data_IF_702272081181
#
_entry.id   IF_702272081181
#
_cell.length_a   1.000
_cell.length_b   1.000
_cell.length_c   1.000
_cell.angle_alpha   90.00
_cell.angle_beta   90.00
_cell.angle_gamma   90.00
#
_symmetry.space_group_name_H-M   'P 1'
#
loop_
_entity.id
_entity.type
_entity.pdbx_description
1 polymer ?
#
# COMPACT_ATOMS: atom_id res chain seq x y z
N UNK A 1 14.58 -18.29 16.54
CA UNK A 1 13.06 -17.68 16.28
C UNK A 1 12.79 -17.93 15.55
N UNK A 2 11.31 -18.22 15.11
CA UNK A 2 10.73 -18.08 13.91
C UNK A 2 9.50 -17.16 13.80
N UNK A 3 10.23 -16.12 13.30
CA UNK A 3 9.22 -14.46 13.04
C UNK A 3 8.17 -14.63 12.02
N UNK A 4 7.26 -14.10 12.11
CA UNK A 4 6.11 -14.39 10.83
C UNK A 4 5.82 -13.21 10.49
N UNK A 5 5.18 -12.52 9.42
CA UNK A 5 5.05 -11.25 9.09
C UNK A 5 3.84 -10.88 8.73
N UNK A 6 2.55 -10.07 9.17
CA UNK A 6 1.06 -9.90 8.71
C UNK A 6 1.32 -8.94 8.07
N UNK A 7 0.69 -8.39 7.10
CA UNK A 7 -0.03 -7.44 6.75
C UNK A 7 -1.18 -7.25 6.31
N UNK A 8 -2.12 -6.49 6.06
CA UNK A 8 -3.45 -5.84 5.25
C UNK A 8 -3.26 -6.26 3.58
N UNK A 9 -4.52 -6.12 3.07
CA UNK A 9 -4.23 -6.38 1.71
C UNK A 9 -4.29 -4.90 0.84
N UNK A 10 -4.27 -3.82 1.20
CA UNK A 10 -3.91 -2.37 0.82
C UNK A 10 -2.30 -2.56 0.79
N UNK A 11 -1.32 -3.01 1.26
CA UNK A 11 -0.07 -3.56 0.10
C UNK A 11 0.14 -3.71 -0.91
N UNK A 12 -0.76 -4.03 -1.70
CA UNK A 12 -0.53 -4.33 -3.45
C UNK A 12 0.84 -5.11 -3.82
N UNK A 13 1.10 -5.93 -3.05
CA UNK A 13 1.86 -7.07 -3.52
C UNK A 13 1.89 -8.11 -4.14
N UNK A 14 2.33 -8.42 -5.54
CA UNK A 14 2.12 -9.35 -6.19
C UNK A 14 1.60 -10.96 -5.06
N UNK A 15 0.72 -11.71 -5.43
CA UNK A 15 0.12 -13.15 -4.96
C UNK A 15 1.19 -13.66 -4.66
N UNK A 16 2.45 -14.20 -5.78
CA UNK A 16 3.22 -15.40 -6.02
C UNK A 16 4.71 -14.09 -4.89
N UNK A 17 4.81 -13.09 -5.10
CA UNK A 17 6.08 -12.40 -3.79
C UNK A 17 5.20 -12.18 -2.32
N UNK A 18 4.00 -12.47 -1.99
CA UNK A 18 3.42 -12.95 -0.27
C UNK A 18 3.93 -14.51 -0.16
N UNK A 19 3.40 -15.09 -1.28
CA UNK A 19 3.79 -16.70 -1.74
C UNK A 19 5.33 -16.90 -1.12
N UNK A 20 6.19 -16.50 -1.52
CA UNK A 20 7.42 -16.88 -1.70
C UNK A 20 7.95 -16.29 -0.25
N UNK A 21 7.57 -14.86 0.36
CA UNK A 21 8.16 -14.50 1.44
C UNK A 21 7.54 -15.33 2.58
N UNK A 22 6.43 -15.65 2.63
CA UNK A 22 5.75 -16.28 3.48
C UNK A 22 5.03 -15.11 4.59
N UNK A 23 4.22 -13.86 3.85
CA UNK A 23 3.67 -13.04 4.28
C UNK A 23 2.48 -13.45 4.28
N UNK A 24 1.41 -13.49 5.88
CA UNK A 24 -0.22 -13.36 5.95
C UNK A 24 -0.64 -11.98 5.45
N UNK A 25 -1.77 -12.41 4.98
CA UNK A 25 -1.88 -11.40 4.08
C UNK A 25 -4.04 -10.97 5.11
N UNK A 26 -4.23 -10.00 5.97
CA UNK A 26 -6.10 -9.91 6.15
C UNK A 26 -6.15 -8.96 5.56
N UNK A 27 -6.80 -9.80 4.64
CA UNK A 27 -7.76 -8.68 3.59
C UNK A 27 -9.04 -7.77 4.13
N UNK A 28 -8.91 -6.66 3.63
CA UNK A 28 -10.21 -5.53 3.55
C UNK A 28 -11.51 -6.03 2.92
N UNK A 29 -12.36 -5.50 3.04
CA UNK A 29 -13.44 -5.42 2.24
C UNK A 29 -13.71 -4.48 1.18
N UNK A 30 -14.41 -4.70 0.27
CA UNK A 30 -15.07 -3.77 -0.62
C UNK A 30 -16.36 -4.37 -0.93
N UNK A 31 -17.23 -2.82 -1.19
CA UNK A 31 -18.67 -2.61 -1.33
C UNK A 31 -18.98 -2.41 -2.49
N UNK A 32 -19.83 -2.71 -3.09
CA UNK A 32 -20.67 -1.69 -4.51
C UNK A 32 -22.06 -1.89 -3.80
N UNK A 33 -22.35 -0.90 -3.50
CA UNK A 33 -24.03 -0.86 -3.21
C UNK A 33 -24.31 -1.92 -1.69
N UNK A 34 -24.93 -2.79 -1.54
CA UNK A 34 -25.57 -3.86 -0.51
C UNK A 34 -24.52 -5.24 -0.90
N UNK A 35 -23.71 -4.95 -2.01
CA UNK A 35 -23.03 -6.68 -2.24
C UNK A 35 -21.34 -6.12 -1.41
N UNK A 36 -21.08 -7.13 -0.46
CA UNK A 36 -19.77 -6.55 0.44
C UNK A 36 -19.03 -7.96 -0.50
N UNK A 37 -17.92 -8.02 -0.50
CA UNK A 37 -16.48 -8.94 -1.16
C UNK A 37 -15.11 -8.80 -0.33
N UNK A 38 -14.46 -9.89 0.44
CA UNK A 38 -13.38 -10.23 0.54
C UNK A 38 -12.23 -9.80 -0.15
N UNK A 39 -11.65 -8.55 -0.28
CA UNK A 39 -10.64 -8.26 -0.90
C UNK A 39 -9.04 -9.39 -1.46
N UNK A 40 -8.98 -9.31 -2.63
CA UNK A 40 -8.40 -10.88 -2.90
C UNK A 40 -8.45 -12.07 -3.18
N UNK A 41 -9.49 -12.21 -2.21
CA UNK A 41 -10.30 -13.56 -2.29
C UNK A 41 -11.57 -13.60 -2.80
N UNK A 42 -12.53 -12.99 -3.36
CA UNK A 42 -13.55 -12.92 -3.73
C UNK A 42 -13.92 -11.52 -5.10
N UNK A 43 -12.67 -10.82 -5.01
CA UNK A 43 -12.35 -9.98 -5.91
C UNK A 43 -11.31 -9.89 -6.32
N UNK A 44 -11.26 -10.11 -7.56
CA UNK A 44 -9.50 -9.82 -8.35
C UNK A 44 -9.43 -7.76 -8.52
N UNK A 45 -8.77 -7.74 -9.14
CA UNK A 45 -7.98 -6.65 -9.38
C UNK A 45 -8.57 -6.23 -10.69
N UNK A 46 -8.77 -7.13 -11.62
CA UNK A 46 -9.28 -7.04 -12.85
C UNK A 46 -10.82 -6.83 -13.14
N UNK A 47 -11.72 -7.94 -12.02
CA UNK A 47 -13.01 -7.85 -11.51
C UNK A 47 -13.87 -6.43 -11.15
N UNK A 48 -13.03 -6.02 -9.92
CA UNK A 48 -12.96 -4.74 -9.39
C UNK A 48 -12.98 -3.67 -10.40
N UNK A 49 -12.03 -3.38 -11.65
CA UNK A 49 -12.35 -2.49 -12.92
C UNK A 49 -13.10 -2.69 -13.12
N UNK A 50 -13.65 -4.14 -13.99
CA UNK A 50 -14.89 -4.36 -14.46
C UNK A 50 -16.09 -3.67 -14.18
N UNK A 51 -16.27 -4.29 -12.47
CA UNK A 51 -17.19 -3.38 -12.31
C UNK A 51 -17.48 -2.14 -11.90
N UNK A 52 -16.34 -0.99 -11.41
CA UNK A 52 -16.20 -0.05 -11.37
C UNK A 52 -16.75 0.81 -12.73
N UNK A 53 -16.48 0.04 -13.84
CA UNK A 53 -16.60 0.91 -14.96
C UNK A 53 -17.99 0.15 -15.30
N UNK A 54 -18.59 -0.62 -14.91
CA UNK A 54 -19.89 -0.79 -15.13
C UNK A 54 -21.13 0.11 -13.88
N UNK A 55 -20.11 0.71 -12.84
CA UNK A 55 -21.34 1.08 -11.44
C UNK A 55 -21.20 2.58 -12.17
N UNK A 56 -22.80 3.79 -11.54
CA UNK A 56 -22.09 4.49 -11.57
C UNK A 56 -22.30 5.20 -10.11
N UNK A 57 -21.75 4.45 -9.04
CA UNK A 57 -21.67 4.73 -7.74
C UNK A 57 -20.26 4.05 -7.48
N UNK A 58 -18.96 4.66 -7.12
CA UNK A 58 -17.89 4.69 -6.39
C UNK A 58 -18.39 3.35 -5.02
N UNK A 59 -17.40 2.54 -4.91
CA UNK A 59 -17.27 1.20 -3.97
C UNK A 59 -16.82 2.20 -3.24
N UNK A 60 -17.60 1.11 -1.74
CA UNK A 60 -16.77 2.15 -0.43
C UNK A 60 -15.73 0.38 0.14
N UNK A 61 -14.85 0.71 1.11
CA UNK A 61 -13.90 -0.07 1.78
C UNK A 61 -14.33 0.15 3.35
N UNK A 62 -13.93 -1.25 3.73
CA UNK A 62 -13.80 -1.42 5.06
C UNK A 62 -12.65 -2.31 5.41
N UNK A 63 -12.36 -1.95 6.90
CA UNK A 63 -11.40 -2.19 7.68
C UNK A 63 -11.40 -3.96 7.85
N UNK A 64 -10.37 -4.75 8.23
CA UNK A 64 -10.85 -6.30 8.72
C UNK A 64 -11.17 -6.05 10.13
N UNK A 65 -11.86 -6.86 10.34
CA UNK A 65 -12.38 -6.79 11.87
C UNK A 65 -11.08 -7.45 12.93
N UNK A 66 -11.22 -7.06 14.48
CA UNK A 66 -10.49 -7.67 15.49
C UNK A 66 -9.92 -9.08 15.01
N UNK A 67 -11.81 -9.58 14.96
CA UNK A 67 -11.23 -11.45 15.07
C UNK A 67 -10.57 -11.50 13.80
N UNK A 68 -10.91 -10.84 12.53
CA UNK A 68 -10.38 -11.76 11.42
C UNK A 68 -8.47 -11.62 11.81
N UNK A 69 -7.49 -10.44 12.22
CA UNK A 69 -6.57 -10.55 12.73
C UNK A 69 -6.20 -11.35 14.08
N UNK A 70 -7.25 -11.76 14.91
CA UNK A 70 -7.07 -12.42 16.27
C UNK A 70 -6.87 -14.11 15.53
N UNK A 71 -7.47 -14.35 14.47
CA UNK A 71 -7.75 -15.64 13.68
C UNK A 71 -6.35 -15.50 12.98
N UNK A 72 -5.96 -14.80 12.47
CA UNK A 72 -4.70 -15.29 11.90
C UNK A 72 -3.10 -15.37 12.92
N UNK A 73 -3.55 -14.93 13.89
CA UNK A 73 -1.79 -14.48 14.50
C UNK A 73 -2.35 -15.82 15.59
N UNK A 74 -3.57 -16.56 15.99
CA UNK A 74 -3.62 -17.53 16.24
C UNK A 74 -3.10 -18.83 15.62
N UNK A 75 -3.43 -18.91 14.54
CA UNK A 75 -3.29 -19.84 13.57
C UNK A 75 -1.90 -19.81 13.21
N UNK A 76 -1.10 -18.74 13.15
CA UNK A 76 0.36 -18.53 13.12
C UNK A 76 1.23 -19.31 14.10
N UNK A 77 0.53 -18.92 15.90
CA UNK A 77 0.83 -19.36 17.00
C UNK A 77 0.85 -20.64 16.75
N UNK A 78 -0.37 -21.04 16.45
CA UNK A 78 -0.29 -22.96 15.97
C UNK A 78 0.64 -23.34 15.24
N UNK A 79 0.83 -22.83 14.14
CA UNK A 79 1.79 -22.92 12.79
C UNK A 79 3.43 -23.03 13.84
N UNK A 80 3.52 -22.79 15.06
CA UNK A 80 4.72 -22.89 15.73
C UNK A 80 5.39 -21.61 15.48
N UNK A 81 4.96 -20.53 15.37
CA UNK A 81 5.59 -18.85 15.15
C UNK A 81 5.99 -18.24 17.17
N UNK A 82 7.10 -17.85 16.87
CA UNK A 82 7.42 -17.29 18.22
C UNK A 82 7.60 -15.82 18.22
N UNK A 83 6.59 -15.13 17.22
CA UNK A 83 6.22 -13.92 17.42
C UNK A 83 5.98 -13.36 16.06
N UNK A 84 5.20 -12.21 15.70
CA UNK A 84 4.42 -11.67 14.72
C UNK A 84 4.87 -9.99 14.62
N UNK A 85 5.18 -9.63 13.85
CA UNK A 85 5.57 -8.04 13.20
C UNK A 85 4.42 -7.85 11.99
N UNK A 86 3.49 -7.28 12.38
CA UNK A 86 2.38 -6.86 11.71
C UNK A 86 2.84 -4.84 11.19
N UNK A 87 2.77 -4.87 9.81
CA UNK A 87 3.16 -4.19 9.14
C UNK A 87 1.57 -3.19 7.80
N UNK A 88 0.99 -2.64 8.91
CA UNK A 88 -0.31 -2.25 8.36
C UNK A 88 -0.50 -0.70 7.76
N UNK A 89 -1.28 -0.61 6.63
CA UNK A 89 -1.46 0.27 5.67
C UNK A 89 -1.81 1.78 6.88
N UNK A 90 -1.40 2.89 6.80
CA UNK A 90 -1.45 4.15 7.57
C UNK A 90 -2.56 4.16 8.41
N UNK A 91 -2.42 4.63 9.30
CA UNK A 91 -3.54 4.51 10.62
C UNK A 91 -4.35 5.96 10.16
N UNK A 92 -3.81 6.82 9.40
CA UNK A 92 -4.58 8.29 9.20
C UNK A 92 -5.56 8.42 7.98
N UNK A 93 -5.48 6.79 7.25
CA UNK A 93 -6.06 6.59 6.54
C UNK A 93 -7.43 5.38 6.34
N UNK A 94 -7.11 4.70 7.56
CA UNK A 94 -7.92 3.54 7.59
C UNK A 94 -7.82 3.17 9.34
N UNK A 95 -8.95 2.38 9.70
CA UNK A 95 -8.67 1.94 11.26
C UNK A 95 -8.39 0.13 11.28
N UNK A 96 -7.82 -0.01 10.02
CA UNK A 96 -7.56 -1.45 9.55
C UNK A 96 -5.91 -1.95 10.92
N UNK A 97 -4.72 -0.59 11.67
CA UNK A 97 -4.10 -0.85 12.42
C UNK A 97 -4.98 -0.62 13.85
N UNK A 98 -5.79 0.06 13.94
CA UNK A 98 -6.82 -0.36 15.20
C UNK A 98 -6.95 -1.55 15.68
N UNK A 99 -8.01 -2.01 14.89
CA UNK A 99 -8.46 -3.81 15.01
C UNK A 99 -6.97 -4.72 14.73
N UNK A 100 -5.66 -4.29 14.11
CA UNK A 100 -4.23 -5.15 14.54
C UNK A 100 -3.90 -4.62 15.90
N UNK A 101 -4.13 -3.58 16.29
CA UNK A 101 -3.88 -3.60 17.92
C UNK A 101 -4.67 -4.50 18.93
N UNK A 102 -6.04 -4.15 18.79
CA UNK A 102 -6.58 -4.88 19.65
C UNK A 102 -6.92 -6.28 19.64
N UNK A 103 -6.61 -6.93 18.11
CA UNK A 103 -6.20 -8.16 18.10
C UNK A 103 -5.03 -8.90 19.03
N UNK A 104 -4.17 -7.77 18.52
CA UNK A 104 -2.95 -8.06 19.60
C UNK A 104 -2.56 -8.52 20.92
N UNK A 105 -3.51 -7.57 21.75
CA UNK A 105 -3.74 -7.18 23.10
C UNK A 105 -4.41 -8.66 23.42
N UNK A 106 -5.40 -9.05 22.26
CA UNK A 106 -6.11 -10.65 22.68
C UNK A 106 -5.56 -11.82 22.84
N UNK A 107 -4.62 -11.75 22.28
CA UNK A 107 -3.83 -12.84 22.26
C UNK A 107 -1.96 -12.48 23.12
N UNK A 108 -1.70 -12.02 23.63
CA UNK A 108 -0.85 -11.19 24.13
C UNK A 108 -0.58 -12.30 25.18
N UNK A 109 -1.16 -13.07 25.56
CA UNK A 109 -0.77 -14.11 26.75
C UNK A 109 -0.44 -15.89 26.19
N UNK A 110 -0.61 -15.28 24.16
CA UNK A 110 -0.39 -16.70 23.66
C UNK A 110 1.06 -16.51 22.98
N UNK A 111 1.16 -15.31 22.16
CA UNK A 111 2.40 -15.22 21.08
C UNK A 111 2.27 -13.80 21.37
N UNK A 112 3.87 -12.94 21.19
CA UNK A 112 3.98 -11.49 21.37
C UNK A 112 3.80 -10.93 19.82
N UNK A 113 2.79 -9.79 19.91
CA UNK A 113 2.66 -8.96 18.37
C UNK A 113 3.28 -7.94 18.34
N UNK A 114 3.91 -7.40 17.52
CA UNK A 114 4.19 -5.71 17.20
C UNK A 114 3.67 -5.68 16.26
N UNK A 115 2.53 -4.58 16.33
CA UNK A 115 2.18 -3.27 15.35
C UNK A 115 2.60 -2.53 14.82
N UNK A 116 3.14 -1.88 13.19
CA UNK A 116 3.77 -1.11 13.21
C UNK A 116 3.43 -0.09 12.32
N UNK A 117 2.52 0.95 12.39
CA UNK A 117 1.94 2.01 11.47
C UNK A 117 3.21 2.20 10.12
N UNK A 118 2.77 1.99 8.84
CA UNK A 118 3.94 2.10 7.71
C UNK A 118 3.55 3.42 7.39
N UNK A 119 2.70 4.65 7.59
CA UNK A 119 2.31 5.48 7.60
C UNK A 119 2.01 5.56 5.85
N UNK A 120 2.02 4.67 5.34
CA UNK A 120 2.10 4.14 3.69
C UNK A 120 0.74 3.72 3.17
N UNK A 121 1.63 3.52 1.77
CA UNK A 121 -0.25 2.28 1.05
C UNK A 121 0.42 1.73 0.29
N UNK A 122 -0.09 1.00 -0.47
CA UNK A 122 0.33 0.05 -1.52
C UNK A 122 1.49 -0.72 -1.25
N UNK A 123 2.40 -0.33 -2.52
CA UNK A 123 3.98 -1.00 -3.03
C UNK A 123 4.40 -0.07 -1.98
N UNK A 124 4.54 0.99 -1.57
CA UNK A 124 5.00 1.55 -0.03
C UNK A 124 5.11 1.08 1.40
N UNK A 125 3.96 0.48 1.49
CA UNK A 125 3.84 -0.27 2.68
C UNK A 125 4.31 -1.52 2.07
N UNK A 126 4.38 -1.97 0.71
CA UNK A 126 4.37 -3.86 0.18
C UNK A 126 5.90 -3.54 0.60
N UNK A 127 6.69 -2.45 0.23
CA UNK A 127 7.78 -2.73 0.32
C UNK A 127 8.49 -3.04 2.04
N UNK A 128 7.95 -2.62 2.95
CA UNK A 128 8.50 -2.39 3.88
C UNK A 128 8.36 -3.74 4.28
N UNK A 129 7.26 -4.44 4.18
CA UNK A 129 6.74 -5.53 4.44
C UNK A 129 7.67 -6.57 3.56
N UNK A 130 8.22 -6.20 2.94
CA UNK A 130 9.22 -7.10 2.15
C UNK A 130 10.32 -7.40 3.00
N UNK A 131 10.82 -5.83 3.34
CA UNK A 131 12.03 -5.85 4.58
C UNK A 131 12.14 -6.61 5.56
N UNK A 132 10.65 -6.59 6.12
CA UNK A 132 10.48 -7.34 7.50
C UNK A 132 10.69 -9.26 6.77
N UNK A 133 10.07 -9.86 6.14
CA UNK A 133 10.43 -10.52 6.07
C UNK A 133 11.36 -10.96 5.32
N UNK A 134 12.44 -10.23 4.78
CA UNK A 134 13.56 -10.58 4.81
C UNK A 134 13.96 -10.78 5.92
N UNK A 135 14.20 -9.88 6.73
CA UNK A 135 14.94 -9.48 8.06
C UNK A 135 14.33 -10.95 8.99
N UNK A 136 13.43 -11.27 8.79
CA UNK A 136 12.56 -12.60 9.66
C UNK A 136 13.56 -13.85 8.95
N UNK A 137 13.28 -13.80 7.62
CA UNK A 137 13.94 -15.44 7.25
C UNK A 137 15.49 -14.98 7.50
N UNK A 138 16.18 -13.86 7.56
CA UNK A 138 17.68 -13.60 7.68
C UNK A 138 17.79 -13.90 9.29
N UNK A 139 16.98 -14.21 10.10
CA UNK A 139 17.16 -14.93 11.39
C UNK A 139 16.89 -13.82 12.77
N UNK A 140 16.68 -12.91 12.23
CA UNK A 140 16.59 -11.55 13.28
C UNK A 140 15.46 -12.10 14.43
N UNK A 141 15.43 -11.37 15.46
CA UNK A 141 14.20 -11.13 16.44
C UNK A 141 13.25 -10.62 16.36
N UNK A 142 12.04 -10.59 17.08
CA UNK A 142 10.77 -9.69 17.00
C UNK A 142 11.20 -8.34 16.78
N UNK A 143 11.73 -8.06 18.03
CA UNK A 143 12.02 -6.18 17.71
C UNK A 143 12.94 -5.52 17.11
N UNK A 144 14.28 -6.41 16.25
CA UNK A 144 15.42 -6.30 15.73
C UNK A 144 14.47 -6.19 13.76
N UNK A 145 13.27 -7.31 13.26
CA UNK A 145 12.59 -7.07 12.52
C UNK A 145 11.27 -6.06 12.43
N UNK A 146 11.11 -5.51 13.73
CA UNK A 146 10.43 -4.12 13.63
C UNK A 146 10.87 -2.98 13.62
N UNK A 147 12.13 -3.04 14.17
CA UNK A 147 13.13 -1.90 13.76
C UNK A 147 13.48 -1.81 12.67
N UNK A 148 13.85 -2.78 11.39
CA UNK A 148 14.41 -2.63 10.11
C UNK A 148 12.81 -1.98 9.78
N UNK A 149 11.51 -1.83 9.69
CA UNK A 149 10.53 -1.42 9.30
C UNK A 149 10.41 -0.57 9.56
N UNK A 150 10.29 0.24 11.04
CA UNK A 150 10.51 1.15 11.74
C UNK A 150 11.32 2.61 10.99
N UNK A 151 12.45 1.60 10.75
CA UNK A 151 13.88 2.31 10.11
C UNK A 151 13.38 2.78 8.87
N UNK A 152 12.48 2.20 7.99
CA UNK A 152 12.30 2.35 6.83
C UNK A 152 10.88 3.37 6.36
N UNK A 153 10.22 3.68 7.27
CA UNK A 153 8.97 4.41 7.63
C UNK A 153 9.35 6.18 6.99
N UNK A 154 9.69 6.85 7.65
CA UNK A 154 10.73 8.21 7.42
C UNK A 154 11.31 7.81 5.74
N UNK A 155 11.95 6.94 5.28
CA UNK A 155 12.73 7.19 4.09
C UNK A 155 11.84 6.51 3.00
N UNK A 156 10.38 5.83 2.96
CA UNK A 156 9.55 5.94 1.82
C UNK A 156 8.92 6.89 1.34
N UNK A 157 8.97 6.79 0.39
CA UNK A 157 8.61 7.56 -0.27
C UNK A 157 7.25 7.14 -1.25
N UNK A 158 6.00 7.67 -1.22
CA UNK A 158 5.08 7.69 -1.98
C UNK A 158 4.80 8.96 -3.20
N UNK A 159 4.74 8.52 -4.38
CA UNK A 159 4.15 9.44 -5.22
C UNK A 159 3.04 9.17 -6.35
N UNK A 160 2.02 9.58 -6.79
CA UNK A 160 1.34 9.17 -8.00
C UNK A 160 0.60 10.55 -8.57
N UNK A 161 0.26 10.30 -9.77
CA UNK A 161 -0.46 10.91 -10.90
C UNK A 161 -1.73 10.37 -11.17
N UNK A 162 -2.82 10.82 -10.57
CA UNK A 162 -4.47 10.69 -11.01
C UNK A 162 -4.63 11.53 -12.98
N UNK A 163 -5.85 10.70 -12.51
CA UNK A 163 -6.67 11.09 -14.05
C UNK A 163 -7.62 12.39 -13.06
N UNK A 164 -8.21 11.97 -12.16
CA UNK A 164 -8.85 12.85 -11.22
C UNK A 164 -9.06 12.79 -9.46
N UNK A 165 -9.39 13.96 -9.20
CA UNK A 165 -9.29 13.80 -7.46
C UNK A 165 -11.09 13.38 -6.69
N UNK A 166 -11.60 12.99 -7.75
CA UNK A 166 -13.30 12.67 -7.40
C UNK A 166 -13.27 11.41 -6.38
N UNK A 167 -12.51 10.57 -6.43
CA UNK A 167 -12.13 8.92 -5.69
C UNK A 167 -12.20 9.51 -4.36
N UNK A 168 -10.76 10.31 -4.39
CA UNK A 168 -10.33 10.50 -2.96
C UNK A 168 -11.07 11.36 -2.26
N UNK A 169 -11.55 12.74 -3.05
CA UNK A 169 -12.64 13.77 -2.80
C UNK A 169 -14.09 12.73 -1.58
N UNK A 170 -14.47 11.91 -2.75
CA UNK A 170 -15.81 10.92 -2.43
C UNK A 170 -15.60 9.95 -1.11
N UNK A 171 -14.13 9.55 -1.28
CA UNK A 171 -13.77 8.30 -0.42
C UNK A 171 -13.62 9.09 1.08
N UNK A 172 -13.44 10.30 1.23
CA UNK A 172 -12.99 11.15 1.92
C UNK A 172 -11.46 10.93 2.71
N UNK A 173 -10.60 10.47 2.10
CA UNK A 173 -8.80 10.31 2.09
C UNK A 173 -8.23 11.17 1.15
N UNK A 174 -9.08 12.42 0.85
CA UNK A 174 -8.38 13.39 -0.11
C UNK A 174 -6.86 14.42 0.89
N UNK A 175 -7.32 14.08 1.98
CA UNK A 175 -6.20 14.98 2.98
C UNK A 175 -6.06 16.39 2.74
N UNK A 176 -4.52 16.65 2.50
CA UNK A 176 -4.04 17.84 2.25
C UNK A 176 -4.04 18.13 0.36
N UNK A 177 -4.45 17.57 -0.03
CA UNK A 177 -4.82 18.13 -1.66
C UNK A 177 -6.16 18.51 -1.50
N UNK A 178 -7.19 18.76 -1.01
CA UNK A 178 -8.34 19.43 -0.69
C UNK A 178 -8.12 20.99 -1.71
N UNK A 179 -6.94 21.50 -1.41
CA UNK A 179 -6.31 22.77 -2.31
C UNK A 179 -6.80 22.50 -3.89
N UNK A 180 -6.44 21.38 -4.54
CA UNK A 180 -6.82 21.28 -6.01
C UNK A 180 -8.22 21.21 -6.36
N UNK A 181 -8.93 21.13 -5.54
CA UNK A 181 -10.79 20.94 -6.00
C UNK A 181 -10.64 22.35 -6.95
N UNK A 182 -9.95 23.82 -6.35
CA UNK A 182 -10.83 24.57 -7.18
C UNK A 182 -10.14 24.88 -8.59
N UNK A 183 -9.42 24.24 -8.93
CA UNK A 183 -8.09 23.85 -10.21
C UNK A 183 -8.70 23.03 -10.98
N UNK A 184 -9.52 21.78 -10.95
CA UNK A 184 -9.55 20.39 -11.15
C UNK A 184 -9.68 20.30 -12.97
N UNK A 185 -9.99 21.54 -13.39
CA UNK A 185 -10.79 21.29 -15.48
C UNK A 185 -9.32 21.26 -15.70
N UNK A 186 -8.74 20.22 -16.85
CA UNK A 186 -7.83 19.81 -17.62
C UNK A 186 -6.69 19.43 -17.03
N UNK A 187 -6.40 19.11 -15.63
CA UNK A 187 -5.36 18.86 -15.07
C UNK A 187 -4.90 17.45 -14.75
N UNK A 188 -3.74 17.00 -14.88
CA UNK A 188 -3.26 15.46 -14.11
C UNK A 188 -3.17 16.05 -12.50
N UNK A 189 -3.81 15.98 -11.67
CA UNK A 189 -2.86 16.03 -10.23
C UNK A 189 -2.33 15.33 -9.66
N UNK A 190 -0.62 15.67 -9.01
CA UNK A 190 -0.06 14.66 -8.64
C UNK A 190 -0.33 15.10 -6.85
N UNK A 191 -0.02 13.34 -6.31
CA UNK A 191 -0.26 13.60 -5.34
C UNK A 191 1.09 12.80 -4.15
N UNK A 192 1.17 13.21 -2.75
CA UNK A 192 2.24 11.94 -2.42
C UNK A 192 1.73 11.91 -0.81
N UNK A 193 2.42 10.87 -0.15
CA UNK A 193 1.73 10.26 0.93
C UNK A 193 2.90 11.11 1.97
N UNK A 194 2.39 11.59 3.16
CA UNK A 194 3.19 12.13 3.67
C UNK A 194 2.54 12.02 5.68
N UNK A 195 3.53 11.44 6.58
CA UNK A 195 3.08 11.47 7.78
C UNK A 195 2.02 11.02 7.26
N UNK A 196 1.97 9.68 6.86
CA UNK A 196 0.34 9.07 6.65
C UNK A 196 -0.70 9.45 5.73
N UNK A 197 -0.59 10.80 5.40
CA UNK A 197 -1.84 11.58 4.74
C UNK A 197 -1.30 11.96 3.48
N UNK A 198 -2.58 11.99 2.45
CA UNK A 198 -2.63 12.51 1.49
C UNK A 198 -2.50 13.95 0.96
N UNK A 199 -1.55 14.33 0.50
CA UNK A 199 -1.29 15.78 0.21
C UNK A 199 -1.10 16.18 -1.29
N UNK A 200 -0.94 17.12 -1.06
CA UNK A 200 -0.88 17.95 -2.35
C UNK A 200 0.73 17.51 -3.20
N UNK A 201 1.09 17.28 -4.33
CA UNK A 201 2.40 16.85 -5.03
C UNK A 201 2.31 17.67 -5.86
N UNK A 202 1.70 18.55 -6.74
CA UNK A 202 2.06 19.05 -8.16
C UNK A 202 0.74 18.97 -9.07
N UNK A 203 1.09 19.55 -10.26
CA UNK A 203 -0.19 19.23 -11.19
C UNK A 203 0.55 19.49 -12.39
N UNK A 204 -0.21 18.18 -13.44
CA UNK A 204 0.68 18.27 -14.89
C UNK A 204 -0.54 18.81 -15.85
N UNK A 205 -0.29 19.42 -17.10
CA UNK A 205 -1.74 19.19 -17.87
C UNK A 205 -1.87 18.34 -18.77
N UNK A 206 -0.43 17.28 -18.85
CA UNK A 206 -1.01 16.13 -20.11
C UNK A 206 -0.12 14.92 -19.05
N UNK A 207 -0.39 13.51 -19.37
CA UNK A 207 -0.17 12.14 -18.84
C UNK A 207 1.57 12.20 -19.02
N UNK A 208 1.61 12.38 -19.78
CA UNK A 208 3.37 12.25 -20.29
C UNK A 208 3.97 13.19 -19.48
N UNK A 209 3.63 14.52 -18.97
CA UNK A 209 4.67 15.46 -17.94
C UNK A 209 4.25 15.02 -16.69
N UNK A 210 2.82 14.21 -16.52
CA UNK A 210 2.89 13.44 -15.13
C UNK A 210 3.64 12.18 -14.70
N UNK A 211 4.04 11.86 -15.30
CA UNK A 211 4.94 10.75 -15.75
C UNK A 211 6.57 11.12 -15.61
N UNK A 212 6.68 11.83 -16.03
CA UNK A 212 7.91 12.85 -16.42
C UNK A 212 8.64 13.46 -14.94
N UNK A 213 7.58 13.79 -14.30
CA UNK A 213 7.28 14.69 -12.99
C UNK A 213 7.66 13.56 -11.66
N UNK A 214 7.26 12.33 -11.88
CA UNK A 214 7.14 11.28 -11.03
C UNK A 214 8.88 10.37 -11.14
N UNK A 215 9.50 10.57 -12.56
CA UNK A 215 10.59 10.20 -12.74
C UNK A 215 11.43 11.27 -12.32
N UNK A 216 11.24 12.32 -12.25
CA UNK A 216 12.13 13.84 -11.42
C UNK A 216 12.22 13.63 -10.06
N UNK A 217 10.92 12.90 -9.11
CA UNK A 217 11.07 12.32 -7.75
C UNK A 217 12.16 11.72 -7.27
N UNK A 218 12.59 10.32 -8.21
CA UNK A 218 13.35 9.45 -8.06
C UNK A 218 14.31 10.21 -7.94
N UNK A 219 14.85 10.21 -9.17
CA UNK A 219 15.69 11.48 -9.57
C UNK A 219 16.57 12.14 -8.28
N UNK A 220 15.59 12.73 -7.87
CA UNK A 220 16.34 14.15 -7.02
C UNK A 220 17.21 13.27 -5.78
N UNK A 221 16.81 12.06 -5.64
CA UNK A 221 17.20 11.50 -5.19
C UNK A 221 18.48 10.66 -5.20
N UNK A 222 19.79 10.59 -4.68
CA UNK A 222 21.01 9.84 -4.82
C UNK A 222 21.16 8.72 -4.35
N UNK A 223 20.62 8.48 -3.30
CA UNK A 223 20.37 7.17 -2.17
C UNK A 223 19.11 6.46 -2.19
N UNK A 224 18.77 6.07 -3.83
CA UNK A 224 17.19 5.40 -3.48
C UNK A 224 18.13 3.64 -3.70
N UNK A 225 17.25 2.90 -2.51
CA UNK A 225 17.67 1.94 -2.31
C UNK A 225 16.99 0.56 -2.98
N UNK A 226 15.68 0.89 -3.24
CA UNK A 226 14.17 0.49 -3.95
C UNK A 226 13.35 1.44 -5.12
N UNK A 227 12.83 0.49 -5.74
CA UNK A 227 11.98 1.35 -6.70
C UNK A 227 11.07 0.27 -6.78
N UNK A 228 9.70 0.83 -6.67
CA UNK A 228 8.17 0.06 -7.16
C UNK A 228 7.38 1.05 -8.20
N UNK A 229 6.87 0.61 -9.16
CA UNK A 229 5.48 1.02 -9.68
C UNK A 229 4.29 0.31 -9.25
N UNK A 230 3.56 1.14 -9.06
CA UNK A 230 1.80 0.47 -8.57
C UNK A 230 0.97 1.59 -9.77
N UNK A 231 0.10 0.70 -10.43
CA UNK A 231 -0.88 1.37 -11.62
C UNK A 231 -2.32 0.45 -11.18
N UNK A 232 -3.25 1.36 -11.75
CA UNK A 232 -4.46 1.07 -11.71
C UNK A 232 -5.13 0.84 -13.43
N UNK A 233 -4.82 -0.11 -13.59
CA UNK A 233 -5.03 -0.66 -15.12
C UNK A 233 -4.31 0.69 -16.14
N UNK A 234 -3.27 0.48 -16.09
CA UNK A 234 -2.50 1.41 -17.28
C UNK A 234 -1.97 0.67 -18.42
N UNK A 235 -2.24 0.97 -19.32
CA UNK A 235 -1.56 0.50 -21.03
C UNK A 235 0.07 0.92 -20.87
N UNK A 236 0.11 2.00 -19.94
CA UNK A 236 1.52 2.65 -20.29
C UNK A 236 2.70 2.43 -19.26
N UNK A 237 2.27 1.36 -18.59
CA UNK A 237 3.18 0.78 -17.14
C UNK A 237 4.39 0.69 -17.73
N UNK A 238 4.66 -0.41 -18.55
CA UNK A 238 5.98 -0.51 -19.28
C UNK A 238 7.14 0.59 -19.99
N UNK A 239 6.31 1.20 -20.53
CA UNK A 239 7.18 2.69 -20.86
C UNK A 239 7.52 3.64 -19.75
N UNK A 240 6.37 3.65 -18.13
CA UNK A 240 6.65 3.90 -17.04
C UNK A 240 8.04 3.48 -16.24
N UNK A 241 8.06 2.48 -16.46
CA UNK A 241 9.33 1.66 -15.88
C UNK A 241 10.57 1.36 -16.39
N UNK A 242 10.33 1.77 -17.72
CA UNK A 242 11.73 2.05 -18.57
C UNK A 242 12.36 3.07 -18.13
N UNK A 243 11.07 4.38 -18.17
CA UNK A 243 12.08 5.94 -17.76
C UNK A 243 12.57 5.79 -16.19
N UNK A 244 12.14 4.95 -15.62
CA UNK A 244 12.56 4.99 -14.24
C UNK A 244 14.34 4.18 -14.08
N UNK A 245 14.30 2.73 -14.82
CA UNK A 245 15.24 1.95 -14.83
C UNK A 245 16.71 2.69 -14.65
N UNK A 246 17.04 4.14 -15.40
CA UNK A 246 18.29 4.76 -15.07
C UNK A 246 18.32 5.09 -13.90
N UNK A 247 17.58 5.19 -12.96
CA UNK A 247 17.61 5.82 -11.37
C UNK A 247 17.21 4.72 -10.40
N UNK A 248 16.57 3.34 -10.61
CA UNK A 248 16.75 2.10 -9.73
C UNK A 248 17.88 1.50 -9.83
N UNK A 249 18.44 1.18 -8.59
CA UNK A 249 19.52 0.50 -8.20
C UNK A 249 19.34 -1.28 -8.60
N UNK A 250 18.32 -1.37 -9.02
CA UNK A 250 18.05 -3.14 -9.03
C UNK A 250 16.56 -3.27 -10.24
N UNK A 251 16.03 -4.37 -9.64
CA UNK A 251 14.56 -4.42 -10.68
C UNK A 251 13.63 -3.54 -9.72
N UNK A 252 12.80 -3.48 -10.73
CA UNK A 252 11.64 -2.50 -10.02
C UNK A 252 10.16 -3.97 -10.08
N UNK A 253 9.81 -3.45 -8.56
CA UNK A 253 8.83 -4.22 -8.38
C UNK A 253 7.30 -3.85 -9.36
N UNK A 254 6.79 -4.07 -9.61
CA UNK A 254 5.73 -3.44 -10.70
C UNK A 254 4.43 -4.23 -9.94
N UNK A 255 3.29 -3.94 -9.58
CA UNK A 255 2.28 -4.46 -8.97
C UNK A 255 0.62 -3.80 -9.84
N UNK A 256 -0.15 -4.39 -9.56
CA UNK A 256 -1.45 -3.75 -9.88
C UNK A 256 -2.26 -3.22 -8.30
N UNK A 257 -2.61 -1.53 -8.70
CA UNK A 257 -3.37 -1.27 -7.30
C UNK A 257 -4.58 -1.97 -7.20
N UNK A 258 -4.82 -2.90 -5.90
CA UNK A 258 -5.79 -3.45 -5.89
C UNK A 258 -6.96 -2.31 -5.28
N UNK A 259 -8.05 -3.16 -5.26
CA UNK A 259 -9.61 -2.47 -4.98
C UNK A 259 -9.73 -1.97 -3.48
N UNK A 260 -9.03 -2.26 -2.50
CA UNK A 260 -8.70 -1.05 -1.68
C UNK A 260 -8.19 0.24 -1.59
N UNK A 261 -7.01 0.47 -2.91
CA UNK A 261 -6.59 1.74 -2.93
C UNK A 261 -7.34 2.58 -4.32
N UNK A 262 -7.50 1.38 -4.94
CA UNK A 262 -8.40 1.70 -6.47
C UNK A 262 -9.61 2.26 -6.31
N UNK A 263 -10.39 2.22 -4.61
CA UNK A 263 -11.72 2.53 -4.78
C UNK A 263 -11.24 4.20 -4.53
N UNK A 264 -9.97 4.48 -3.89
CA UNK A 264 -9.40 6.17 -3.55
C UNK A 264 -8.71 6.44 -4.56
N UNK A 265 -8.14 6.42 -5.30
CA UNK A 265 -7.32 6.48 -6.49
C UNK A 265 -7.71 6.72 -7.94
N UNK A 266 -8.67 5.80 -7.81
CA UNK A 266 -9.10 5.77 -9.24
C UNK A 266 -8.52 4.81 -10.40
N UNK A 267 -9.00 4.61 -11.49
CA UNK A 267 -8.20 3.98 -12.37
C UNK A 267 -7.34 5.40 -13.38
N UNK A 268 -6.41 4.31 -13.52
CA UNK A 268 -5.33 5.29 -14.83
C UNK A 268 -4.32 5.92 -13.55
N UNK A 269 -4.60 5.88 -12.45
CA UNK A 269 -3.30 6.13 -11.41
C UNK A 269 -2.09 5.50 -11.54
N UNK A 270 -1.10 5.94 -11.79
CA UNK A 270 0.36 5.65 -11.82
C UNK A 270 0.95 6.38 -10.85
N UNK A 271 1.45 5.43 -9.50
CA UNK A 271 2.24 5.88 -8.76
C UNK A 271 4.06 5.21 -8.68
N UNK A 272 4.86 6.18 -8.27
CA UNK A 272 6.52 5.14 -7.77
C UNK A 272 6.42 5.69 -6.51
N UNK A 273 6.93 4.65 -6.29
CA UNK A 273 7.16 4.30 -4.80
C UNK A 273 9.09 4.05 -4.52
N UNK A 274 8.89 4.59 -3.59
CA UNK A 274 10.82 4.41 -3.37
C UNK A 274 11.54 4.46 -2.15
N UNK A 275 12.02 3.86 -1.69
CA UNK A 275 12.96 3.99 -0.52
C UNK A 275 14.10 4.32 -0.55
N UNK A 276 14.96 4.89 0.65
CA UNK A 276 16.24 5.97 0.43
C UNK A 276 17.26 5.08 1.68
N UNK A 277 18.21 5.19 1.34
CA UNK A 277 19.69 5.18 2.27
C UNK A 277 19.15 5.77 3.67
N UNK A 278 19.84 5.84 4.90
CA UNK A 278 20.28 7.02 5.77
C UNK A 278 21.03 7.73 5.35
#
# INVERSE_FOLDING_TARGET
MTIRVVTDSACDLPAATLLEYGVTVVPLKIRFGDEEFVDREELTAAEFWARCSASAELPATAAPSIGNFTSAYESLAAAGADGIVVVSLSSALSATMQSAQLAAEEVAGTIPVVVIDSLSVSLGLGMMVLAAAEAARGGKGLEEVADVVRGLVPRTHVWAALDTLDNLKKGGRIGGAKAFLASALAIKPIITCRDGVVHEGGKQRTRAKALAFLVDRVREHRNVTRVAVAHADCSDVDAFVEMLRPYAPGEILVGDIGAVIGTHAGRGTMAVLFQTAE
#
